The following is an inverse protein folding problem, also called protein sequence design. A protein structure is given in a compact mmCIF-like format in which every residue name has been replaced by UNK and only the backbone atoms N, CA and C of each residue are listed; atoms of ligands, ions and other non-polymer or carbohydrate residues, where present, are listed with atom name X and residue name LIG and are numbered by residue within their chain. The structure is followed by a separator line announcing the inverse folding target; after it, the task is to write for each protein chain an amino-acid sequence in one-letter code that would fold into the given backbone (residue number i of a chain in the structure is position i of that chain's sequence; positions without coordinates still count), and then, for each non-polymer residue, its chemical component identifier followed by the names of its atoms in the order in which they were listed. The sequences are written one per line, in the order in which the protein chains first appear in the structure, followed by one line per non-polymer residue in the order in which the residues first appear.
data_IF_409139804307
#
_entry.id   IF_409139804307
#
_cell.length_a   1.000
_cell.length_b   1.000
_cell.length_c   1.000
_cell.angle_alpha   90.00
_cell.angle_beta   90.00
_cell.angle_gamma   90.00
#
_symmetry.space_group_name_H-M   'P 1'
#
loop_
_entity.id
_entity.type
_entity.pdbx_description
1 polymer ?
#
# COMPACT_ATOMS: atom_id res chain seq x y z
N UNK A 1 15.37 -10.86 23.45
CA UNK A 1 14.20 -10.40 22.87
C UNK A 1 14.47 -8.88 23.13
N UNK A 2 15.20 -8.08 23.80
CA UNK A 2 14.96 -7.01 23.86
C UNK A 2 16.26 -6.16 23.07
N UNK A 3 17.44 -6.48 23.34
CA UNK A 3 18.12 -6.13 21.73
C UNK A 3 17.39 -6.48 20.26
N UNK A 4 17.07 -7.42 20.02
CA UNK A 4 16.22 -7.68 18.82
C UNK A 4 15.31 -6.20 18.46
N UNK A 5 14.38 -6.28 19.72
CA UNK A 5 13.33 -5.44 19.73
C UNK A 5 14.07 -3.29 19.21
N UNK A 6 15.29 -3.42 19.91
CA UNK A 6 15.61 -1.94 19.29
C UNK A 6 16.32 -1.97 18.34
N UNK A 7 17.41 -3.03 17.65
CA UNK A 7 17.25 -3.38 16.54
C UNK A 7 16.52 -2.85 15.74
N UNK A 8 15.39 -3.89 15.45
CA UNK A 8 14.07 -3.47 15.13
C UNK A 8 13.54 -1.98 14.74
N UNK A 9 14.03 -1.57 16.15
CA UNK A 9 13.37 -0.07 15.99
C UNK A 9 14.06 1.23 15.59
N UNK A 10 15.45 0.56 15.47
CA UNK A 10 16.73 1.48 14.40
C UNK A 10 16.06 1.24 13.24
N UNK A 11 16.84 0.28 12.75
CA UNK A 11 15.90 -0.15 11.35
C UNK A 11 14.94 0.66 10.93
N UNK A 12 13.97 0.77 11.47
CA UNK A 12 12.79 1.32 11.09
C UNK A 12 12.54 3.00 11.14
N UNK A 13 13.17 3.33 11.96
CA UNK A 13 14.13 5.17 12.13
C UNK A 13 14.79 4.98 11.18
N UNK A 14 15.85 4.51 11.17
CA UNK A 14 16.72 4.96 9.67
C UNK A 14 15.61 4.71 8.53
N UNK A 15 14.81 3.88 8.29
CA UNK A 15 14.24 3.94 7.06
C UNK A 15 13.25 5.43 6.97
N UNK A 16 12.40 5.39 8.03
CA UNK A 16 11.84 6.75 8.30
C UNK A 16 12.20 8.25 7.87
N UNK A 17 13.57 8.22 8.64
CA UNK A 17 14.48 9.37 8.06
C UNK A 17 14.77 9.55 6.91
N UNK A 18 15.34 7.69 6.12
CA UNK A 18 15.74 8.10 4.54
C UNK A 18 14.68 8.38 3.80
N UNK A 19 13.35 8.13 4.10
CA UNK A 19 12.55 9.02 3.84
C UNK A 19 11.52 10.12 4.30
N UNK A 20 12.44 10.94 4.94
CA UNK A 20 12.02 12.49 4.92
C UNK A 20 11.56 12.84 6.15
N UNK A 21 11.25 11.42 7.05
CA UNK A 21 10.48 11.09 8.71
C UNK A 21 8.86 11.94 8.47
N UNK A 22 8.92 12.29 7.59
CA UNK A 22 6.94 12.58 7.65
C UNK A 22 6.25 11.83 7.19
N UNK A 23 6.52 10.33 5.86
CA UNK A 23 5.85 9.76 5.31
C UNK A 23 5.19 8.93 6.23
N UNK A 24 3.76 8.74 6.01
CA UNK A 24 2.74 7.91 7.08
C UNK A 24 2.25 7.09 6.32
N UNK A 25 1.75 7.34 4.33
CA UNK A 25 1.82 6.19 3.76
C UNK A 25 2.13 6.40 2.32
N UNK A 26 2.35 5.04 1.65
CA UNK A 26 2.18 5.11 0.35
C UNK A 26 1.52 4.58 -1.10
N UNK A 27 1.51 5.05 -1.80
CA UNK A 27 0.31 3.82 -2.57
C UNK A 27 0.97 3.19 -3.79
N UNK A 28 0.99 1.83 -3.80
CA UNK A 28 1.27 0.71 -4.51
C UNK A 28 0.22 0.40 -6.04
N UNK A 29 0.96 0.48 -6.95
CA UNK A 29 -0.37 0.55 -8.09
C UNK A 29 0.72 -0.27 -9.89
N UNK A 30 -0.07 -0.57 -10.22
CA UNK A 30 0.45 -0.92 -11.49
C UNK A 30 1.03 -2.34 -11.85
N UNK A 31 1.14 -3.08 -10.94
CA UNK A 31 1.62 -4.49 -10.68
C UNK A 31 1.74 -5.41 -9.15
N UNK A 32 0.92 -6.12 -9.29
CA UNK A 32 0.73 -6.93 -7.94
C UNK A 32 1.96 -7.04 -6.80
N UNK A 33 1.75 -6.24 -6.10
CA UNK A 33 3.15 -6.01 -4.63
C UNK A 33 2.73 -7.17 -4.04
N UNK A 34 4.16 -8.17 -3.67
CA UNK A 34 4.50 -8.76 -2.75
C UNK A 34 4.04 -8.95 -1.41
N UNK A 35 3.20 -9.53 -0.65
CA UNK A 35 2.76 -9.32 0.25
C UNK A 35 3.64 -9.14 1.71
N UNK A 36 5.18 -9.72 1.72
CA UNK A 36 6.13 -9.43 2.50
C UNK A 36 6.63 -7.77 2.50
N UNK A 37 6.74 -7.26 1.12
CA UNK A 37 7.09 -5.86 0.90
C UNK A 37 5.97 -4.67 1.71
N UNK A 38 4.72 -5.24 1.63
CA UNK A 38 3.66 -3.93 1.96
C UNK A 38 3.47 -4.46 3.62
N UNK A 39 3.98 -5.61 4.01
CA UNK A 39 4.27 -6.03 5.62
C UNK A 39 5.45 -5.33 6.22
N UNK A 40 6.09 -5.07 5.06
CA UNK A 40 7.31 -4.50 6.36
C UNK A 40 7.52 -3.27 6.10
N UNK A 41 6.97 -2.69 5.48
CA UNK A 41 6.51 -0.91 5.29
C UNK A 41 5.74 -0.60 6.32
N UNK A 42 4.18 -1.65 6.51
CA UNK A 42 3.33 -1.64 7.36
C UNK A 42 4.10 -1.54 9.18
N UNK A 43 4.68 -2.50 9.47
CA UNK A 43 6.04 -2.53 10.62
C UNK A 43 6.74 -1.31 10.94
N UNK A 44 6.92 -0.64 9.48
CA UNK A 44 7.76 0.25 9.58
C UNK A 44 6.97 1.62 10.02
N UNK A 45 5.61 1.47 10.52
CA UNK A 45 4.63 2.56 10.39
C UNK A 45 4.28 3.51 9.30
N UNK A 46 4.72 3.06 8.16
CA UNK A 46 4.17 3.33 7.00
C UNK A 46 3.58 2.59 6.46
N UNK A 47 2.15 2.81 6.18
CA UNK A 47 0.81 2.45 5.52
C UNK A 47 1.11 2.13 4.00
N UNK A 48 1.24 1.04 3.34
CA UNK A 48 1.08 0.61 1.89
C UNK A 48 0.00 0.65 1.97
N UNK A 49 -1.55 1.50 0.88
CA UNK A 49 -2.61 1.15 0.32
C UNK A 49 -2.25 0.68 -1.21
N UNK A 50 -2.93 -0.43 -1.73
CA UNK A 50 -2.57 -0.69 -3.45
C UNK A 50 -4.33 -0.23 -3.65
N UNK A 51 -4.26 -0.15 -5.33
CA UNK A 51 -5.07 0.49 -6.35
C UNK A 51 -4.54 -0.30 -7.39
N UNK A 52 -5.64 0.17 -8.35
CA UNK A 52 -5.92 -0.68 -9.87
C UNK A 52 -6.12 0.58 -10.27
N UNK A 53 -5.43 0.55 -11.73
CA UNK A 53 -5.40 1.99 -12.77
C UNK A 53 -4.64 1.55 -14.13
N UNK A 54 -5.16 2.47 -14.64
CA UNK A 54 -4.33 2.54 -16.05
C UNK A 54 -4.56 3.85 -16.55
N UNK A 55 -3.92 3.95 -17.93
CA UNK A 55 -3.43 5.50 -18.66
C UNK A 55 -4.89 5.89 -18.81
N UNK A 56 -5.57 4.69 -19.98
CA UNK A 56 -6.96 4.62 -20.24
C UNK A 56 -8.29 5.16 -19.70
N UNK A 57 -7.98 5.39 -18.01
CA UNK A 57 -8.83 5.19 -16.98
C UNK A 57 -8.40 6.85 -16.32
N UNK A 58 -7.09 7.25 -16.77
CA UNK A 58 -6.59 8.79 -16.13
C UNK A 58 -6.15 8.45 -14.84
N UNK A 59 -5.42 7.13 -14.34
CA UNK A 59 -3.88 6.37 -13.23
C UNK A 59 -5.65 5.75 -12.58
N UNK A 60 -5.97 5.60 -11.23
CA UNK A 60 -6.49 4.64 -10.60
C UNK A 60 -7.79 4.72 -10.78
N UNK A 61 -8.78 3.65 -11.42
CA UNK A 61 -10.14 3.39 -10.77
C UNK A 61 -10.66 2.53 -9.66
N UNK A 62 -9.70 1.78 -9.21
CA UNK A 62 -9.81 1.57 -7.67
C UNK A 62 -8.62 1.72 -6.53
N UNK A 63 -9.01 2.55 -5.30
CA UNK A 63 -8.11 2.52 -4.18
C UNK A 63 -8.75 1.80 -3.03
N UNK A 64 -7.48 1.40 -2.39
CA UNK A 64 -7.45 0.92 -0.63
C UNK A 64 -7.85 2.27 -0.12
N UNK A 65 -8.78 2.20 0.82
CA UNK A 65 -8.80 3.54 1.89
C UNK A 65 -7.36 3.04 3.13
N UNK A 66 -6.88 4.27 3.26
CA UNK A 66 -6.51 4.43 5.21
C UNK A 66 -7.06 3.54 6.17
N UNK A 67 -8.22 3.81 6.13
CA UNK A 67 -9.53 3.23 7.61
C UNK A 67 -9.79 1.85 7.00
N UNK A 68 -9.49 1.32 5.99
CA UNK A 68 -10.50 0.26 5.17
C UNK A 68 -9.27 -0.72 4.41
N UNK A 69 -8.78 -0.70 4.59
CA UNK A 69 -7.21 -1.51 3.70
C UNK A 69 -7.42 -3.13 4.01
N UNK A 70 -7.17 -3.66 2.54
CA UNK A 70 -6.90 -5.21 3.14
C UNK A 70 -5.78 -6.23 1.93
N UNK A 71 -4.85 -6.44 2.80
CA UNK A 71 -3.32 -6.62 1.92
C UNK A 71 -3.72 -7.82 0.86
N UNK A 72 -3.65 -7.47 -0.36
CA UNK A 72 -4.15 -8.64 -1.62
C UNK A 72 -5.20 -8.16 -1.88
N UNK A 73 -5.96 -7.14 -1.86
CA UNK A 73 -6.73 -6.34 -2.86
C UNK A 73 -6.53 -4.82 -3.27
N UNK A 74 -7.08 -4.79 -4.09
CA UNK A 74 -6.95 -3.15 -4.99
C UNK A 74 -8.05 -2.54 -4.63
N UNK A 75 -9.01 -2.51 -3.52
CA UNK A 75 -9.37 -1.76 -2.68
C UNK A 75 -10.96 -1.60 -3.63
N UNK A 76 -11.41 -0.38 -3.19
CA UNK A 76 -12.51 -0.22 -3.96
C UNK A 76 -12.94 0.96 -5.42
N UNK A 77 -13.74 0.86 -6.12
CA UNK A 77 -13.91 1.57 -7.28
C UNK A 77 -14.06 3.05 -6.47
N UNK A 78 -13.60 4.06 -7.34
CA UNK A 78 -13.48 5.40 -6.70
C UNK A 78 -14.82 6.11 -7.25
N UNK A 79 -14.93 7.14 -6.38
CA UNK A 79 -16.39 7.84 -6.80
C UNK A 79 -16.44 8.59 -8.13
N UNK A 80 -17.54 7.67 -8.92
CA UNK A 80 -17.84 7.84 -10.20
C UNK A 80 -17.64 6.80 -11.27
N UNK A 81 -16.47 5.73 -10.84
CA UNK A 81 -15.84 4.87 -11.51
C UNK A 81 -17.13 3.72 -11.24
N UNK A 82 -17.76 3.09 -12.43
CA UNK A 82 -18.82 2.08 -12.70
C UNK A 82 -17.44 0.69 -12.80
N UNK A 83 -17.40 -0.61 -12.52
CA UNK A 83 -16.79 -1.76 -12.79
C UNK A 83 -17.92 -3.14 -12.92
N UNK A 84 -17.08 -3.80 -13.67
CA UNK A 84 -17.87 -4.70 -14.11
C UNK A 84 -16.75 -5.72 -14.80
N UNK A 85 -17.18 -7.09 -14.04
CA UNK A 85 -16.42 -8.30 -14.77
C UNK A 85 -17.12 -8.84 -15.60
N UNK A 86 -16.40 -9.30 -16.94
CA UNK A 86 -17.46 -10.04 -17.17
C UNK A 86 -17.28 -11.46 -17.12
N UNK A 87 -18.34 -12.80 -17.40
CA UNK A 87 -18.14 -14.20 -17.21
C UNK A 87 -16.72 -15.23 -17.72
N UNK A 88 -16.29 -14.24 -18.62
CA UNK A 88 -14.98 -15.20 -19.68
C UNK A 88 -13.71 -15.12 -19.34
N UNK A 89 -13.75 -13.66 -18.88
CA UNK A 89 -12.24 -13.54 -18.37
C UNK A 89 -11.28 -13.35 -19.61
#
# INVERSE_FOLDING_TARGET
RFKYFIAFQMIFKKLQNALGGRVRWMTASGAPTAKEIIQFFNGAGIQVIEGYGMTELTAPGTMSNLADYRIGTVGKPLPGVDIKLDDVG
#
